data_IF_346402017987
#
_entry.id   IF_346402017987
#
_cell.length_a   1.000
_cell.length_b   1.000
_cell.length_c   1.000
_cell.angle_alpha   90.00
_cell.angle_beta   90.00
_cell.angle_gamma   90.00
#
_symmetry.space_group_name_H-M   'P 1'
#
loop_
_entity.id
_entity.type
_entity.pdbx_description
1 polymer ?
#
# COMPACT_ATOMS: atom_id res chain seq x y z
N UNK A 1 21.54 -6.64 -10.31
CA UNK A 1 22.00 -7.10 -8.78
C UNK A 1 21.36 -8.24 -8.70
N UNK A 2 20.05 -8.60 -8.28
CA UNK A 2 19.08 -9.83 -8.47
C UNK A 2 19.54 -11.07 -9.68
N UNK A 3 19.87 -10.42 -10.67
CA UNK A 3 20.57 -11.34 -11.87
C UNK A 3 21.77 -11.74 -11.74
N UNK A 4 22.84 -11.35 -10.98
CA UNK A 4 24.58 -11.76 -10.93
C UNK A 4 24.78 -11.95 -8.99
N UNK A 5 24.13 -12.09 -8.89
CA UNK A 5 24.42 -12.21 -7.27
C UNK A 5 22.60 -13.13 -6.38
N UNK A 6 22.45 -14.51 -7.34
CA UNK A 6 21.26 -14.48 -6.77
C UNK A 6 21.38 -15.15 -5.22
N UNK A 7 21.46 -14.29 -4.35
CA UNK A 7 21.16 -14.99 -2.96
C UNK A 7 20.28 -14.45 -1.69
N UNK A 8 19.89 -14.73 -1.15
CA UNK A 8 18.34 -14.29 0.07
C UNK A 8 19.36 -13.24 0.33
N UNK A 9 18.68 -12.11 0.62
CA UNK A 9 19.28 -11.15 1.56
C UNK A 9 19.25 -9.06 1.27
N UNK A 10 18.85 -9.21 -0.27
CA UNK A 10 17.87 -8.06 -0.09
C UNK A 10 19.42 -7.06 -0.19
N UNK A 11 19.32 -5.57 -0.07
CA UNK A 11 19.81 -4.44 -0.41
C UNK A 11 21.20 -4.54 0.89
N UNK A 12 20.78 -5.04 1.59
CA UNK A 12 22.51 -4.76 2.91
C UNK A 12 23.13 -6.57 2.42
N UNK A 13 22.99 -7.57 2.04
CA UNK A 13 23.49 -8.32 1.51
C UNK A 13 24.68 -8.20 -0.33
N UNK A 14 23.92 -7.26 -0.73
CA UNK A 14 24.46 -6.40 -2.24
C UNK A 14 25.58 -5.37 -1.47
N UNK A 15 25.18 -4.78 -0.72
CA UNK A 15 25.81 -3.66 0.10
C UNK A 15 27.46 -4.56 0.63
N UNK A 16 27.41 -5.47 1.47
CA UNK A 16 28.12 -6.25 2.01
C UNK A 16 29.11 -6.98 1.14
N UNK A 17 28.81 -7.19 -0.32
CA UNK A 17 29.32 -7.95 -0.83
C UNK A 17 30.27 -6.86 -1.96
N UNK A 18 29.58 -5.91 -2.27
CA UNK A 18 30.01 -4.87 -3.17
C UNK A 18 30.83 -3.50 -2.27
N UNK A 19 30.64 -3.23 -1.57
CA UNK A 19 31.16 -2.29 -0.58
C UNK A 19 31.75 -2.15 0.99
N UNK A 20 31.35 -3.44 1.84
CA UNK A 20 32.14 -4.00 2.78
C UNK A 20 31.10 -3.64 3.92
N UNK A 21 31.95 -4.31 5.15
CA UNK A 21 30.84 -4.31 6.04
C UNK A 21 30.45 -3.01 6.61
N UNK A 22 31.27 -1.94 6.62
CA UNK A 22 30.79 -0.52 7.21
C UNK A 22 29.32 -0.06 6.48
N UNK A 23 29.74 0.06 4.96
CA UNK A 23 28.67 0.63 4.13
C UNK A 23 27.25 -0.47 4.31
N UNK A 24 27.17 -1.82 4.54
CA UNK A 24 26.66 -2.56 4.90
C UNK A 24 25.64 -2.99 6.16
N UNK A 25 26.16 -2.64 7.28
CA UNK A 25 25.80 -1.77 8.75
C UNK A 25 24.81 -0.97 8.62
N UNK A 26 25.20 0.14 8.00
CA UNK A 26 24.40 1.66 8.17
C UNK A 26 22.85 1.12 6.78
N UNK A 27 23.25 0.11 5.81
CA UNK A 27 21.91 0.50 5.18
C UNK A 27 21.40 -0.99 5.76
N UNK A 28 21.56 -2.06 6.74
CA UNK A 28 21.53 -2.87 7.21
C UNK A 28 20.40 -2.17 8.37
N UNK A 29 20.67 -1.32 9.51
CA UNK A 29 19.98 -0.47 10.16
C UNK A 29 19.08 0.26 9.39
N UNK A 30 19.58 1.17 8.19
CA UNK A 30 18.39 1.75 7.75
C UNK A 30 16.83 0.96 7.33
N UNK A 31 17.51 -0.50 6.70
CA UNK A 31 16.35 -1.00 6.29
C UNK A 31 15.71 -1.42 7.43
N UNK A 32 15.93 -1.87 8.74
CA UNK A 32 14.83 -2.01 9.86
C UNK A 32 14.27 -0.80 10.36
N UNK A 33 14.35 0.19 10.25
CA UNK A 33 14.06 1.56 10.01
C UNK A 33 13.27 1.69 9.30
N UNK A 34 13.22 1.23 8.34
CA UNK A 34 12.22 1.37 7.06
C UNK A 34 10.85 0.42 6.94
N UNK A 35 11.59 -0.96 7.16
CA UNK A 35 10.69 -1.52 7.69
C UNK A 35 9.48 -1.41 8.76
N UNK A 36 9.96 -1.07 9.69
CA UNK A 36 9.44 -0.91 11.15
C UNK A 36 8.20 0.48 11.42
N UNK A 37 9.14 1.34 10.03
CA UNK A 37 8.20 2.43 9.63
C UNK A 37 7.01 2.54 8.88
N UNK A 38 7.15 1.29 7.41
CA UNK A 38 6.38 1.26 6.95
C UNK A 38 5.10 -0.02 7.10
N UNK A 39 5.41 -1.31 7.94
CA UNK A 39 4.76 -1.70 8.82
C UNK A 39 3.91 -0.54 9.23
N UNK A 40 3.72 0.05 10.61
CA UNK A 40 3.45 0.89 11.15
C UNK A 40 2.19 1.81 10.04
N UNK A 41 2.72 2.13 8.66
CA UNK A 41 2.05 2.84 7.80
C UNK A 41 0.88 2.53 7.23
N UNK A 42 1.20 0.74 6.86
CA UNK A 42 0.33 0.10 6.58
C UNK A 42 -0.57 -0.53 7.47
N UNK A 43 -0.09 -0.80 9.09
CA UNK A 43 -1.64 -0.90 9.70
C UNK A 43 -1.93 0.30 9.97
N UNK A 44 -1.74 1.98 9.89
CA UNK A 44 -2.73 2.77 10.15
C UNK A 44 -3.49 2.60 8.49
N UNK A 45 -3.15 2.84 7.79
CA UNK A 45 -3.78 2.23 6.31
C UNK A 45 -5.06 1.21 6.33
N UNK A 46 -4.89 0.10 6.72
CA UNK A 46 -5.55 -1.14 7.41
C UNK A 46 -6.25 -0.90 7.69
N UNK A 47 -5.92 -0.16 9.23
CA UNK A 47 -6.89 0.93 10.52
C UNK A 47 -7.92 1.62 9.29
N UNK A 48 -7.99 2.29 8.63
CA UNK A 48 -9.07 3.22 8.40
C UNK A 48 -9.97 2.56 7.47
N UNK A 49 -9.56 1.90 6.70
CA UNK A 49 -10.74 0.78 5.64
C UNK A 49 -11.08 -0.18 6.81
N UNK A 50 -10.67 -0.43 7.63
CA UNK A 50 -11.61 -1.57 8.73
C UNK A 50 -12.62 -0.34 9.16
N UNK A 51 -12.03 1.08 9.76
CA UNK A 51 -12.91 1.36 10.56
C UNK A 51 -14.34 1.77 9.82
N UNK A 52 -14.24 2.25 8.41
CA UNK A 52 -14.73 2.64 7.42
C UNK A 52 -15.85 1.43 7.44
N UNK A 53 -15.23 0.47 7.01
CA UNK A 53 -16.43 -1.55 6.94
C UNK A 53 -16.94 -1.70 8.30
N UNK A 54 -16.53 -1.29 9.32
CA UNK A 54 -17.63 -1.54 10.30
C UNK A 54 -18.62 -0.44 11.12
N UNK A 55 -18.28 0.52 10.53
CA UNK A 55 -19.04 1.83 10.07
C UNK A 55 -20.05 1.13 9.22
N UNK A 56 -19.95 0.82 8.58
CA UNK A 56 -21.08 0.51 6.81
C UNK A 56 -21.86 -0.51 8.01
N UNK A 57 -21.15 -1.17 8.64
CA UNK A 57 -22.56 -1.91 9.56
C UNK A 57 -22.72 -1.97 10.92
N UNK A 58 -22.67 -0.51 10.91
CA UNK A 58 -23.51 0.26 12.68
C UNK A 58 -22.97 -0.15 13.69
N UNK A 59 -21.65 0.07 13.49
CA UNK A 59 -20.69 -0.23 14.78
C UNK A 59 -20.05 0.91 14.27
N UNK A 60 -19.90 1.87 15.25
CA UNK A 60 -19.39 2.86 15.66
C UNK A 60 -17.72 2.92 16.57
N UNK A 61 -16.73 3.28 15.42
CA UNK A 61 -15.49 3.15 16.70
C UNK A 61 -15.65 4.76 17.07
N UNK A 62 -15.25 5.26 18.17
CA UNK A 62 -14.77 6.40 18.98
C UNK A 62 -13.91 7.29 17.98
N UNK A 63 -14.26 8.46 17.21
CA UNK A 63 -12.87 8.62 16.91
C UNK A 63 -11.78 8.90 16.94
N UNK A 64 -11.50 9.41 18.45
CA UNK A 64 -10.67 8.94 19.68
C UNK A 64 -10.05 7.86 19.33
N UNK A 65 -10.27 6.87 19.09
CA UNK A 65 -9.45 5.41 18.53
C UNK A 65 -9.24 5.00 17.69
N UNK A 66 -9.48 5.93 16.66
CA UNK A 66 -9.68 4.96 15.40
C UNK A 66 -8.91 6.30 14.09
N UNK A 67 -8.07 6.70 14.92
CA UNK A 67 -6.91 7.09 13.73
C UNK A 67 -5.63 7.71 14.39
N UNK A 68 -4.58 8.23 13.91
CA UNK A 68 -3.28 8.89 14.24
C UNK A 68 -3.07 9.93 15.15
N UNK A 69 -2.05 9.99 15.76
CA UNK A 69 -2.09 10.88 17.08
C UNK A 69 -2.51 12.55 16.79
N UNK A 70 -3.31 12.98 16.29
CA UNK A 70 -3.66 14.22 15.91
C UNK A 70 -4.91 14.78 17.03
N UNK A 71 -4.51 15.88 18.23
CA UNK A 71 -4.78 16.00 19.34
C UNK A 71 -6.04 17.48 18.62
N UNK A 72 -5.44 18.24 17.19
CA UNK A 72 -6.71 18.89 16.86
C UNK A 72 -7.71 18.50 16.37
N UNK A 73 -7.94 17.18 15.83
CA UNK A 73 -8.79 16.28 15.14
C UNK A 73 -9.58 15.61 15.82
N UNK A 74 -9.20 16.18 17.34
CA UNK A 74 -9.80 14.38 17.99
C UNK A 74 -9.09 13.24 18.40
N UNK A 75 -8.16 13.45 17.64
CA UNK A 75 -7.74 11.80 17.15
C UNK A 75 -6.61 11.78 18.56
N UNK A 76 -6.67 10.39 18.92
CA UNK A 76 -5.48 10.07 19.81
C UNK A 76 -4.71 9.02 20.01
N UNK A 77 -5.26 7.44 19.51
CA UNK A 77 -4.67 6.71 19.44
C UNK A 77 -5.32 5.66 18.30
N UNK A 78 -4.89 4.75 17.42
CA UNK A 78 -4.83 3.82 16.49
C UNK A 78 -5.22 2.14 16.85
N UNK A 79 -6.23 2.22 17.61
CA UNK A 79 -6.37 1.57 18.32
C UNK A 79 -6.75 -0.05 17.20
N UNK A 80 -7.63 0.36 16.32
CA UNK A 80 -7.54 -1.03 15.26
C UNK A 80 -5.98 -1.16 14.46
N UNK A 81 -4.88 -0.09 14.07
CA UNK A 81 -3.86 -0.06 13.94
C UNK A 81 -2.83 -1.36 14.66
N UNK A 82 -2.87 -1.03 16.10
CA UNK A 82 -2.22 -1.28 17.18
C UNK A 82 -2.72 -3.23 17.18
N UNK A 83 -4.11 -3.04 17.13
CA UNK A 83 -4.87 -4.53 17.06
C UNK A 83 -4.01 -5.22 16.19
N UNK A 84 -4.05 -4.76 15.02
CA UNK A 84 -3.62 -5.55 13.69
C UNK A 84 -2.54 -6.10 13.93
N UNK A 85 -1.42 -5.06 14.04
CA UNK A 85 0.24 -5.56 14.55
C UNK A 85 -0.02 -6.72 15.35
N UNK A 86 -0.63 -6.33 16.19
CA UNK A 86 -0.27 -7.47 17.33
C UNK A 86 -0.97 -8.86 17.32
N UNK A 87 -1.97 -8.68 16.21
CA UNK A 87 -2.36 -10.03 15.45
C UNK A 87 -1.30 -10.72 14.76
N UNK A 88 -0.88 -9.94 13.62
CA UNK A 88 0.26 -10.01 12.42
C UNK A 88 1.40 -10.62 13.41
N UNK A 89 1.71 -10.39 14.39
CA UNK A 89 3.31 -10.17 15.32
C UNK A 89 2.92 -11.74 16.05
N UNK A 90 1.82 -12.08 16.33
CA UNK A 90 1.28 -13.11 17.16
C UNK A 90 1.55 -14.45 16.29
N UNK A 91 0.73 -13.97 14.81
CA UNK A 91 0.71 -15.35 13.94
C UNK A 91 2.13 -15.32 13.56
N UNK A 92 3.06 -14.64 12.89
CA UNK A 92 4.43 -14.44 13.03
C UNK A 92 5.07 -15.43 13.79
N UNK A 93 4.43 -15.53 15.36
CA UNK A 93 5.07 -16.18 16.60
C UNK A 93 5.18 -18.07 16.42
N UNK A 94 3.91 -18.11 15.75
CA UNK A 94 3.44 -19.03 15.33
C UNK A 94 3.96 -19.96 14.32
N UNK A 95 4.42 -19.43 13.46
CA UNK A 95 4.98 -20.10 12.48
C UNK A 95 4.18 -20.55 11.47
N UNK A 96 3.58 -19.57 10.80
CA UNK A 96 2.21 -19.66 9.83
C UNK A 96 3.30 -20.12 8.45
N UNK A 97 3.81 -21.00 7.69
CA UNK A 97 3.90 -21.43 6.12
C UNK A 97 2.80 -20.81 5.34
N UNK A 98 3.25 -19.87 5.32
CA UNK A 98 2.06 -19.27 3.82
C UNK A 98 1.91 -19.92 2.62
N UNK A 99 1.17 -20.88 2.53
CA UNK A 99 0.78 -21.59 1.15
C UNK A 99 0.63 -20.61 -0.02
N UNK A 100 1.76 -20.82 -1.11
CA UNK A 100 1.49 -20.12 -2.42
C UNK A 100 0.14 -19.86 -2.60
N UNK A 101 -0.67 -21.30 -2.62
CA UNK A 101 -2.19 -20.48 -3.29
C UNK A 101 -2.62 -19.65 -2.23
N UNK A 102 -2.86 -20.00 -0.99
CA UNK A 102 -3.16 -18.23 -0.59
C UNK A 102 -2.62 -17.34 -0.69
N UNK A 103 -1.55 -16.82 -0.68
CA UNK A 103 -1.07 -15.81 -1.67
C UNK A 103 -1.49 -15.28 -2.77
N UNK A 104 -1.53 -16.46 -3.46
CA UNK A 104 -2.26 -15.89 -4.85
C UNK A 104 -3.27 -15.46 -4.62
N UNK A 105 -4.40 -16.39 -4.09
CA UNK A 105 -5.65 -15.73 -4.13
C UNK A 105 -5.89 -13.76 -3.69
N UNK A 106 -5.13 -14.02 -2.47
CA UNK A 106 -4.78 -12.73 -1.66
C UNK A 106 -4.70 -11.87 -3.08
N UNK A 107 -3.30 -11.99 -3.54
CA UNK A 107 -3.19 -10.92 -4.99
C UNK A 107 -4.12 -10.83 -6.06
N UNK A 108 -4.69 -11.80 -6.12
CA UNK A 108 -6.35 -12.03 -7.37
C UNK A 108 -6.98 -10.88 -6.38
N UNK A 109 -7.25 -10.82 -5.50
CA UNK A 109 -8.41 -10.11 -4.83
C UNK A 109 -8.47 -8.49 -4.91
N UNK A 110 -6.95 -8.12 -4.36
CA UNK A 110 -6.57 -6.93 -4.48
C UNK A 110 -6.37 -6.65 -5.45
N UNK A 111 -6.00 -7.04 -6.61
CA UNK A 111 -5.81 -6.64 -8.42
C UNK A 111 -6.99 -6.64 -8.62
N UNK A 112 -8.26 -7.01 -8.28
CA UNK A 112 -9.71 -7.38 -8.55
C UNK A 112 -10.61 -6.31 -8.15
N UNK A 113 -10.34 -5.84 -6.91
CA UNK A 113 -10.85 -4.68 -6.22
C UNK A 113 -10.51 -3.58 -6.83
N UNK A 114 -8.88 -3.26 -7.31
CA UNK A 114 -8.64 -1.88 -7.65
C UNK A 114 -9.23 -1.91 -9.52
N UNK A 115 -9.03 -3.14 -10.24
CA UNK A 115 -10.16 -2.67 -11.28
C UNK A 115 -11.41 -2.48 -11.19
N UNK A 116 -12.00 -3.24 -10.27
CA UNK A 116 -13.32 -3.06 -9.84
C UNK A 116 -13.42 -1.25 -9.80
N UNK A 117 -12.33 -0.70 -8.97
CA UNK A 117 -12.38 0.87 -8.64
C UNK A 117 -12.78 1.23 -9.85
N UNK A 118 -11.73 1.08 -10.75
CA UNK A 118 -11.44 1.82 -11.83
C UNK A 118 -12.49 1.90 -12.94
N UNK A 119 -12.83 0.74 -12.91
CA UNK A 119 -14.00 0.39 -14.20
C UNK A 119 -15.22 1.34 -13.63
N UNK A 120 -15.07 1.30 -12.66
CA UNK A 120 -16.77 1.77 -11.82
C UNK A 120 -16.67 3.04 -11.89
N UNK A 121 -15.46 3.86 -11.82
CA UNK A 121 -15.44 4.93 -10.88
C UNK A 121 -14.92 5.62 -12.29
N UNK A 122 -14.22 5.15 -13.65
CA UNK A 122 -14.56 5.54 -15.06
C UNK A 122 -16.04 6.61 -15.35
N UNK A 123 -17.04 5.70 -15.12
CA UNK A 123 -17.89 6.70 -15.60
C UNK A 123 -18.79 7.76 -14.27
N UNK A 124 -17.80 8.04 -13.28
CA UNK A 124 -18.05 9.41 -12.47
C UNK A 124 -17.36 9.94 -12.63
N UNK A 125 -16.57 10.43 -13.46
CA UNK A 125 -15.40 11.06 -13.68
C UNK A 125 -15.70 12.10 -14.27
N UNK A 126 -15.84 13.31 -13.55
CA UNK A 126 -15.88 14.89 -13.99
C UNK A 126 -14.47 15.38 -14.33
N UNK A 127 -13.94 15.65 -15.62
CA UNK A 127 -13.04 16.57 -16.50
C UNK A 127 -12.68 17.64 -15.52
N UNK A 128 -13.69 18.32 -15.34
CA UNK A 128 -14.00 19.84 -14.42
C UNK A 128 -13.18 19.51 -12.99
N UNK A 129 -12.87 18.08 -12.45
CA UNK A 129 -12.39 18.12 -11.12
C UNK A 129 -10.45 18.11 -11.13
N UNK A 130 -10.28 18.05 -12.74
CA UNK A 130 -9.15 18.10 -13.06
C UNK A 130 -8.25 19.78 -13.73
N UNK A 131 -9.59 20.67 -13.04
CA UNK A 131 -8.93 22.07 -13.03
C UNK A 131 -9.00 22.56 -11.95
N UNK A 132 -7.75 23.39 -11.24
CA UNK A 132 -6.76 23.15 -12.59
C UNK A 132 -5.70 22.06 -11.98
N UNK A 133 -5.16 21.37 -13.37
CA UNK A 133 -4.45 20.26 -13.29
C UNK A 133 -2.98 20.25 -12.26
N UNK A 134 -2.67 21.20 -12.51
CA UNK A 134 -1.24 21.46 -11.54
C UNK A 134 -0.93 22.60 -10.54
N UNK A 135 -2.57 22.47 -9.72
CA UNK A 135 -2.28 23.88 -8.75
C UNK A 135 -1.22 24.21 -7.91
N UNK A 136 -0.20 23.04 -7.35
CA UNK A 136 0.58 23.75 -6.71
C UNK A 136 1.67 23.36 -7.45
N UNK A 137 1.75 23.62 -9.17
CA UNK A 137 2.93 23.88 -9.83
C UNK A 137 3.96 22.36 -9.83
N UNK A 138 4.99 22.54 -10.65
CA UNK A 138 5.98 21.74 -11.07
C UNK A 138 6.50 20.96 -9.25
N UNK A 139 6.75 22.08 -8.94
CA UNK A 139 7.55 21.67 -6.97
C UNK A 139 6.40 20.49 -6.53
N UNK A 140 5.13 20.90 -6.24
CA UNK A 140 4.27 19.99 -6.07
C UNK A 140 3.68 18.71 -6.30
N UNK A 141 4.06 18.34 -7.33
CA UNK A 141 4.65 17.32 -8.45
C UNK A 141 5.48 16.53 -7.89
N UNK A 142 6.83 17.13 -8.15
CA UNK A 142 8.01 16.45 -7.22
C UNK A 142 7.65 16.41 -5.89
N UNK A 143 6.95 16.91 -4.92
CA UNK A 143 6.81 16.71 -3.53
C UNK A 143 6.31 15.76 -3.67
N UNK A 144 5.01 15.93 -3.81
CA UNK A 144 4.07 14.37 -4.37
C UNK A 144 4.57 12.91 -4.79
N UNK A 145 5.46 13.16 -5.84
CA UNK A 145 6.26 11.73 -6.41
C UNK A 145 6.98 11.31 -5.11
N UNK A 146 7.92 12.41 -4.31
CA UNK A 146 8.13 11.82 -3.10
C UNK A 146 7.66 10.94 -2.45
N UNK A 147 6.44 11.64 -1.82
CA UNK A 147 5.60 10.98 -0.79
C UNK A 147 4.84 9.86 -1.19
N UNK A 148 4.39 9.42 -2.54
CA UNK A 148 3.84 8.58 -3.30
C UNK A 148 4.87 7.40 -3.21
N UNK A 149 6.15 7.37 -3.56
CA UNK A 149 7.60 6.57 -3.67
C UNK A 149 6.92 5.10 -2.66
N UNK A 150 6.53 5.61 -1.58
CA UNK A 150 6.22 5.00 -0.48
C UNK A 150 5.44 3.47 -1.00
N UNK A 151 4.41 3.86 -1.96
CA UNK A 151 3.35 2.99 -2.70
C UNK A 151 4.45 2.14 -3.58
N UNK A 152 5.61 2.19 -3.70
CA UNK A 152 6.67 1.51 -4.51
C UNK A 152 7.53 0.19 -3.63
N UNK A 153 7.59 0.49 -2.22
CA UNK A 153 7.94 -0.33 -1.54
C UNK A 153 7.22 -1.72 -1.35
N UNK A 154 8.57 -2.51 -1.71
CA UNK A 154 8.01 -4.09 -1.31
C UNK A 154 8.44 -4.87 -3.09
N UNK A 155 8.81 -4.30 -3.92
CA UNK A 155 9.70 -5.31 -5.14
C UNK A 155 10.62 -6.21 -4.81
N UNK A 156 11.59 -5.37 -3.66
CA UNK A 156 12.45 -6.34 -3.19
C UNK A 156 12.13 -7.47 -1.84
N UNK A 157 11.01 -7.50 -1.88
CA UNK A 157 10.23 -8.61 -1.12
C UNK A 157 10.49 -10.43 -2.37
N UNK A 158 10.32 -9.84 -3.58
CA UNK A 158 10.11 -10.79 -4.49
C UNK A 158 11.80 -11.45 -4.40
N UNK A 159 12.95 -10.59 -3.91
CA UNK A 159 14.14 -11.48 -3.53
C UNK A 159 14.39 -12.86 -2.31
N UNK A 160 13.39 -12.72 -1.58
CA UNK A 160 13.45 -12.90 -0.64
C UNK A 160 12.74 -14.55 -0.84
N UNK A 161 12.16 -14.76 -1.66
CA UNK A 161 11.62 -15.98 -2.83
C UNK A 161 12.60 -16.81 -3.60
N UNK A 162 14.22 -16.10 -3.50
CA UNK A 162 14.68 -16.59 -4.52
C UNK A 162 15.16 -18.05 -4.23
N UNK A 163 15.00 -18.80 -3.01
CA UNK A 163 15.34 -19.94 -2.97
C UNK A 163 13.93 -21.16 -3.52
N UNK A 164 13.09 -20.39 -3.70
CA UNK A 164 12.01 -21.06 -4.26
C UNK A 164 11.49 -21.47 -5.47
N UNK A 165 12.11 -19.86 -6.30
CA UNK A 165 11.84 -19.63 -7.85
C UNK A 165 13.10 -20.96 -8.60
N UNK A 166 12.03 -21.78 -9.60
CA UNK A 166 13.00 -22.51 -10.60
C UNK A 166 13.31 -21.13 -11.50
N UNK A 167 14.59 -21.41 -12.17
CA UNK A 167 15.73 -20.51 -12.74
C UNK A 167 16.03 -18.98 -12.41
N UNK A 168 16.12 -18.70 -10.97
CA UNK A 168 16.18 -17.22 -10.34
C UNK A 168 16.48 -16.25 -11.31
N UNK A 169 17.63 -16.43 -12.07
CA UNK A 169 18.31 -15.33 -12.76
C UNK A 169 17.56 -15.03 -13.56
N UNK A 170 16.75 -15.65 -14.17
CA UNK A 170 16.05 -15.38 -15.19
C UNK A 170 14.37 -14.52 -14.61
N UNK A 171 13.89 -15.63 -13.79
CA UNK A 171 12.88 -15.14 -12.96
C UNK A 171 12.40 -14.26 -12.37
N UNK A 172 13.42 -14.15 -11.16
CA UNK A 172 13.41 -12.78 -10.46
C UNK A 172 13.27 -11.41 -10.95
N UNK A 173 14.66 -11.43 -12.13
CA UNK A 173 14.20 -9.79 -13.23
C UNK A 173 12.94 -9.93 -13.53
N UNK A 174 11.93 -10.87 -14.17
CA UNK A 174 10.93 -10.95 -14.88
C UNK A 174 9.99 -10.44 -13.77
N UNK A 175 9.69 -11.14 -12.56
CA UNK A 175 8.91 -10.91 -11.32
C UNK A 175 9.37 -9.28 -10.88
N UNK A 176 10.36 -8.95 -10.82
CA UNK A 176 10.26 -7.47 -9.95
C UNK A 176 9.76 -6.35 -11.17
N UNK A 177 10.29 -6.91 -12.42
CA UNK A 177 10.21 -5.93 -13.11
C UNK A 177 8.19 -5.79 -13.64
N UNK A 178 7.98 -6.93 -14.29
CA UNK A 178 6.98 -7.07 -14.14
C UNK A 178 5.81 -6.66 -13.23
N UNK A 179 6.02 -7.07 -12.05
CA UNK A 179 5.11 -6.73 -11.01
C UNK A 179 5.55 -4.73 -10.85
N UNK A 180 6.16 -4.36 -11.10
CA UNK A 180 6.27 -2.67 -11.43
C UNK A 180 5.73 -2.53 -11.89
N UNK A 181 5.93 -2.46 -13.17
CA UNK A 181 5.03 -1.92 -14.35
C UNK A 181 3.51 -2.35 -14.15
N UNK A 182 3.03 -3.33 -14.10
CA UNK A 182 1.78 -3.93 -13.83
C UNK A 182 0.98 -2.28 -12.31
N UNK A 183 1.64 -2.52 -11.06
CA UNK A 183 1.55 -1.70 -10.19
C UNK A 183 1.49 -0.51 -10.80
N UNK A 184 2.52 0.39 -11.41
CA UNK A 184 2.48 1.93 -12.22
C UNK A 184 1.16 1.91 -13.13
N UNK A 185 0.96 0.80 -13.74
CA UNK A 185 -0.23 1.32 -15.01
C UNK A 185 -1.64 1.46 -13.72
N UNK A 186 -1.66 0.75 -12.79
CA UNK A 186 -2.68 0.85 -11.87
C UNK A 186 -2.93 2.26 -10.89
N UNK A 187 -1.96 2.47 -10.89
CA UNK A 187 -1.90 3.46 -9.79
C UNK A 187 -1.84 4.79 -10.34
N UNK A 188 -1.64 5.09 -11.64
CA UNK A 188 -1.56 5.84 -12.93
C UNK A 188 -3.58 5.77 -13.28
N UNK A 189 -3.99 5.10 -13.63
CA UNK A 189 -5.34 4.57 -13.66
C UNK A 189 -6.22 4.95 -12.43
N UNK A 190 -5.72 4.42 -11.27
CA UNK A 190 -6.76 4.48 -9.73
C UNK A 190 -6.55 6.49 -9.45
N UNK A 191 -5.20 6.74 -9.60
CA UNK A 191 -4.63 8.50 -9.74
C UNK A 191 -5.90 9.46 -10.10
N UNK A 192 -5.89 8.65 -11.55
CA UNK A 192 -6.64 9.74 -12.59
C UNK A 192 -8.10 9.45 -12.21
N UNK A 193 -8.96 8.41 -12.22
CA UNK A 193 -10.22 7.72 -11.50
C UNK A 193 -10.21 8.68 -10.06
N UNK A 194 -9.40 8.40 -9.34
CA UNK A 194 -10.04 8.87 -8.03
C UNK A 194 -10.33 10.57 -8.08
N UNK A 195 -8.74 11.46 -8.55
CA UNK A 195 -9.16 13.30 -8.64
C UNK A 195 -10.13 13.44 -9.65
N UNK A 196 -10.45 12.56 -10.69
CA UNK A 196 -11.79 12.94 -11.54
C UNK A 196 -12.81 13.00 -10.72
N UNK A 197 -13.20 11.51 -9.97
CA UNK A 197 -14.29 11.97 -9.29
C UNK A 197 -14.45 12.52 -8.13
N UNK A 198 -13.47 12.93 -7.09
CA UNK A 198 -13.02 13.63 -6.55
C UNK A 198 -12.12 15.24 -6.63
N UNK A 199 -12.52 16.26 -6.25
CA UNK A 199 -12.12 17.44 -5.84
C UNK A 199 -10.40 17.22 -5.09
N UNK A 200 -9.35 17.25 -6.06
CA UNK A 200 -8.08 17.34 -5.34
C UNK A 200 -8.55 17.63 -3.74
N UNK A 201 -8.74 19.18 -3.18
CA UNK A 201 -9.33 19.57 -2.04
C UNK A 201 -10.00 18.52 -0.74
N UNK A 202 -10.79 17.39 -1.52
CA UNK A 202 -11.60 16.92 -0.69
C UNK A 202 -11.01 15.72 -0.45
N UNK A 203 -9.70 15.26 -1.28
CA UNK A 203 -8.79 13.70 -1.12
C UNK A 203 -8.02 14.03 0.21
N UNK A 204 -7.81 14.97 1.62
CA UNK A 204 -7.35 14.78 2.72
C UNK A 204 -8.22 13.96 3.47
N UNK A 205 -8.61 12.18 2.97
CA UNK A 205 -9.15 11.39 3.90
C UNK A 205 -8.44 10.22 4.16
N UNK A 206 -8.69 9.43 4.91
CA UNK A 206 -7.88 8.48 5.51
C UNK A 206 -8.32 6.99 4.52
N UNK A 207 -9.24 7.49 4.30
CA UNK A 207 -9.79 5.79 3.00
C UNK A 207 -10.21 6.73 1.81
N UNK A 208 -9.65 7.57 0.68
CA UNK A 208 -9.87 8.20 -0.34
C UNK A 208 -10.77 7.36 -1.41
N UNK A 209 -9.74 6.18 -1.62
CA UNK A 209 -10.86 5.31 -2.75
C UNK A 209 -12.29 4.50 -2.51
N UNK A 210 -12.46 4.65 -1.23
CA UNK A 210 -13.76 4.25 -0.80
C UNK A 210 -14.59 5.80 -0.24
N UNK A 211 -13.80 6.10 0.21
CA UNK A 211 -14.25 7.99 -0.11
C UNK A 211 -15.11 8.44 -1.44
N UNK A 212 -14.37 8.00 -2.22
CA UNK A 212 -14.91 8.63 -3.72
C UNK A 212 -15.95 8.10 -4.22
N UNK A 213 -15.70 6.33 -3.81
CA UNK A 213 -17.08 5.72 -4.23
C UNK A 213 -18.47 6.22 -3.26
N UNK A 214 -18.25 6.77 -2.36
CA UNK A 214 -19.68 6.98 -1.67
C UNK A 214 -20.07 8.61 -2.00
N UNK A 215 -19.16 9.19 -2.37
CA UNK A 215 -19.35 10.08 -3.39
C UNK A 215 -20.64 10.18 -4.35
N UNK A 216 -19.64 9.28 -5.29
CA UNK A 216 -20.60 8.65 -6.53
C UNK A 216 -21.87 8.30 -5.91
N UNK A 217 -22.24 7.42 -5.01
CA UNK A 217 -23.38 7.09 -4.78
C UNK A 217 -23.32 5.66 -4.55
N UNK A 218 -22.14 5.11 -4.58
CA UNK A 218 -22.04 3.67 -4.75
C UNK A 218 -21.02 2.91 -3.73
N UNK A 219 -22.11 3.18 -2.99
CA UNK A 219 -21.91 2.33 -1.60
C UNK A 219 -21.66 1.03 -1.72
N UNK A 220 -22.27 0.47 -1.90
CA UNK A 220 -21.99 -1.24 -2.34
C UNK A 220 -20.57 -1.27 -2.67
N UNK A 221 -20.09 -0.31 -3.68
CA UNK A 221 -18.98 -1.06 -4.46
C UNK A 221 -17.74 -0.22 -3.18
N UNK A 222 -17.73 0.70 -2.35
CA UNK A 222 -17.07 1.25 -1.25
C UNK A 222 -17.13 0.39 -0.50
N UNK A 223 -17.99 -0.75 -0.11
CA UNK A 223 -17.99 -1.74 0.51
C UNK A 223 -16.86 -2.75 0.61
N UNK A 224 -17.38 -3.23 -0.93
CA UNK A 224 -16.36 -4.46 -1.36
C UNK A 224 -14.80 -4.25 -1.16
N UNK A 225 -14.44 -2.47 -1.57
CA UNK A 225 -13.44 -2.26 -2.21
C UNK A 225 -12.93 -1.59 -0.16
N UNK A 226 -13.15 -1.47 0.65
CA UNK A 226 -13.11 -1.76 2.08
C UNK A 226 -12.44 -3.02 2.67
N UNK A 227 -13.31 -3.79 2.22
CA UNK A 227 -13.30 -5.26 2.93
C UNK A 227 -12.64 -5.49 1.90
N UNK A 228 -11.98 -5.11 0.93
CA UNK A 228 -10.81 -6.18 -0.13
C UNK A 228 -9.35 -5.35 -0.14
N UNK A 229 -9.29 -3.99 1.07
CA UNK A 229 -8.20 -3.51 1.57
C UNK A 229 -7.96 -3.97 2.78
N UNK A 230 -8.71 -4.60 3.67
CA UNK A 230 -8.40 -5.44 4.90
C UNK A 230 -8.01 -6.94 5.18
N UNK A 231 -8.63 -7.29 3.80
CA UNK A 231 -7.98 -8.75 3.48
C UNK A 231 -6.34 -8.38 2.60
#
# INVERSE_FOLDING_TARGET
FSSSVPVTGSAYTYGYIVFGEIVAWFVGWALVLEYGLASASVATGWSSYFVNLVEGLGIHIPAALAGPFDPSNGTYINLPAIFIVLVISFLLTLGMQESARINKIMVFVKVGVILLFIIVGVFYVEPTNWQPFTPFGINGVFTGAALVFFAYLGFDAVSSAAEEVKNPQRNLPIGIIGSLLICTLLYVFVSLVLTGIVSYTDLNVTDPVSFAMQIAGQNWVSGIISLGAVF
#
